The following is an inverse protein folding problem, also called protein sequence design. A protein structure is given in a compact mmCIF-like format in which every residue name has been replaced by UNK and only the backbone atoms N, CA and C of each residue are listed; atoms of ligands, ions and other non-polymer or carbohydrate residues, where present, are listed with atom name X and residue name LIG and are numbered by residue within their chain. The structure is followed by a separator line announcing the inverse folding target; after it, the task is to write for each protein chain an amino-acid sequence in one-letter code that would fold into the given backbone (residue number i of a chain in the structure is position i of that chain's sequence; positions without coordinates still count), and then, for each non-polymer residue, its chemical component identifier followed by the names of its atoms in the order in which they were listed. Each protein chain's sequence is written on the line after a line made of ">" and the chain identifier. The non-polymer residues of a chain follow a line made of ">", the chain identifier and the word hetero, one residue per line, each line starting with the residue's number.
data_IF_269776467713
#
_entry.id   IF_269776467713
#
_cell.length_a   1.000
_cell.length_b   1.000
_cell.length_c   1.000
_cell.angle_alpha   90.00
_cell.angle_beta   90.00
_cell.angle_gamma   90.00
#
_symmetry.space_group_name_H-M   'P 1'
#
loop_
_entity.id
_entity.type
_entity.pdbx_description
1 polymer ?
#
# COMPACT_ATOMS: atom_id res chain seq x y z
N UNK A 1 6.20 9.75 -20.48
CA UNK A 1 7.46 9.18 -19.66
C UNK A 1 6.65 8.13 -18.63
N UNK A 2 6.87 7.11 -18.38
CA UNK A 2 6.63 6.19 -17.28
C UNK A 2 6.06 7.07 -16.00
N UNK A 3 7.27 7.94 -15.07
CA UNK A 3 6.90 8.23 -14.15
C UNK A 3 5.63 9.71 -14.38
N UNK A 4 5.88 10.12 -14.83
CA UNK A 4 4.62 11.10 -15.40
C UNK A 4 3.61 10.66 -15.13
N UNK A 5 3.50 9.32 -15.41
CA UNK A 5 2.28 8.36 -16.06
C UNK A 5 1.63 8.35 -14.70
N UNK A 6 2.42 7.49 -13.91
CA UNK A 6 2.17 7.21 -12.34
C UNK A 6 1.99 8.20 -11.66
N UNK A 7 2.63 9.70 -11.75
CA UNK A 7 2.44 10.18 -10.79
C UNK A 7 0.59 10.66 -11.37
N UNK A 8 0.35 10.96 -12.08
CA UNK A 8 -1.18 11.21 -12.63
C UNK A 8 -1.84 10.26 -12.32
N UNK A 9 -1.88 8.91 -12.30
CA UNK A 9 -2.78 7.71 -11.57
C UNK A 9 -2.84 7.61 -10.43
N UNK A 10 -2.44 8.32 -9.38
CA UNK A 10 -1.88 8.39 -8.31
C UNK A 10 -3.16 8.96 -7.79
N UNK A 11 -3.82 10.13 -8.84
CA UNK A 11 -5.37 10.87 -8.26
C UNK A 11 -6.46 10.03 -8.61
N UNK A 12 -7.29 9.83 -7.62
CA UNK A 12 -7.81 8.75 -7.91
C UNK A 12 -9.10 9.47 -9.01
N UNK A 13 -9.56 11.01 -8.85
CA UNK A 13 -10.29 11.64 -9.95
C UNK A 13 -9.78 11.49 -11.18
N UNK A 14 -8.23 10.94 -11.82
CA UNK A 14 -8.20 10.67 -12.89
C UNK A 14 -8.54 8.96 -13.43
N UNK A 15 -8.71 8.34 -12.37
CA UNK A 15 -9.43 7.03 -12.53
C UNK A 15 -10.10 6.56 -13.66
N UNK A 16 -9.72 5.71 -14.44
CA UNK A 16 -11.33 4.87 -15.42
C UNK A 16 -11.09 3.48 -15.80
N UNK A 17 -12.05 2.83 -15.44
CA UNK A 17 -11.77 1.36 -15.19
C UNK A 17 -11.90 1.06 -16.39
N UNK A 18 -12.44 1.72 -17.60
CA UNK A 18 -12.65 1.05 -18.66
C UNK A 18 -11.09 0.70 -19.69
N UNK A 19 -9.98 1.66 -19.17
CA UNK A 19 -8.80 1.65 -19.50
C UNK A 19 -7.87 0.47 -19.00
N UNK A 20 -7.49 -0.41 -19.93
CA UNK A 20 -6.28 -1.36 -19.91
C UNK A 20 -5.32 -0.72 -18.76
N UNK A 21 -5.32 -0.90 -18.25
CA UNK A 21 -3.53 0.15 -17.38
C UNK A 21 -3.94 -0.62 -15.85
N UNK A 22 -2.31 -0.45 -15.27
CA UNK A 22 -1.87 -0.35 -13.87
C UNK A 22 -2.26 0.66 -13.10
N UNK A 23 -3.31 0.95 -11.94
CA UNK A 23 -2.93 1.84 -11.71
C UNK A 23 -2.22 1.93 -10.20
N UNK A 24 -1.65 3.27 -9.99
CA UNK A 24 -1.32 3.26 -8.87
C UNK A 24 -1.71 4.10 -7.72
N UNK A 25 -2.07 4.15 -6.25
CA UNK A 25 -2.38 4.94 -5.64
C UNK A 25 -2.03 4.49 -4.56
N UNK A 26 -2.66 5.54 -3.59
CA UNK A 26 -2.73 5.07 -2.03
C UNK A 26 -3.64 4.60 -1.47
N UNK A 27 -3.21 3.93 -0.37
CA UNK A 27 -4.90 2.94 0.28
C UNK A 27 -5.65 4.06 0.55
N UNK A 28 -5.56 4.97 1.12
CA UNK A 28 -6.54 5.89 1.24
C UNK A 28 -7.83 6.11 0.43
N UNK A 29 -6.57 6.47 -0.84
CA UNK A 29 -7.26 6.86 -2.58
C UNK A 29 -8.30 5.40 -2.89
N UNK A 30 -7.66 4.05 -1.96
CA UNK A 30 -8.67 3.13 -2.58
C UNK A 30 -9.60 3.21 -2.02
N UNK A 31 -10.38 3.67 -0.79
CA UNK A 31 -11.67 3.68 -0.23
C UNK A 31 -13.33 3.63 -1.33
N UNK A 32 -13.70 2.62 -1.29
CA UNK A 32 -14.63 3.04 -2.14
C UNK A 32 -14.59 2.48 -3.70
N UNK A 33 -13.83 2.16 -3.88
CA UNK A 33 -13.09 1.12 -5.43
C UNK A 33 -13.36 -0.21 -5.11
N UNK A 34 -13.14 -0.71 -5.94
CA UNK A 34 -12.83 -2.65 -6.04
C UNK A 34 -12.07 -2.89 -7.54
N UNK A 35 -11.25 -3.40 -7.73
CA UNK A 35 -10.32 -3.78 -8.67
C UNK A 35 -10.19 -5.29 -8.35
N UNK A 36 -10.18 -6.14 -10.31
CA UNK A 36 -9.79 -7.82 -9.92
C UNK A 36 -8.45 -8.22 -9.06
N UNK A 37 -7.64 -7.44 -9.08
CA UNK A 37 -6.43 -7.46 -8.70
C UNK A 37 -5.46 -6.78 -7.86
N UNK A 38 -5.92 -6.93 -6.96
CA UNK A 38 -4.52 -5.67 -5.95
C UNK A 38 -3.39 -6.12 -5.06
N UNK A 39 -2.52 -5.16 -5.60
CA UNK A 39 -1.18 -5.75 -4.82
C UNK A 39 -0.87 -4.90 -4.18
N UNK A 40 -0.63 -4.80 -2.97
CA UNK A 40 0.10 -3.98 -1.64
C UNK A 40 0.97 -4.23 -1.57
N UNK A 41 2.18 -3.21 -2.16
CA UNK A 41 3.73 -2.91 -1.69
C UNK A 41 3.82 -2.33 -0.16
N UNK A 42 5.52 -2.67 -0.09
CA UNK A 42 5.93 -2.26 1.27
C UNK A 42 5.09 -2.72 2.73
N UNK A 43 5.06 -4.10 2.82
CA UNK A 43 4.02 -4.37 3.76
C UNK A 43 5.23 -4.77 4.96
N UNK A 44 5.49 -3.49 5.46
CA UNK A 44 6.73 -3.43 6.40
C UNK A 44 6.74 -2.96 7.15
N UNK A 45 7.57 -3.28 8.82
CA UNK A 45 7.67 -2.43 9.77
C UNK A 45 8.07 -1.25 9.56
N UNK A 46 7.40 -0.07 9.77
CA UNK A 46 8.11 1.25 9.25
C UNK A 46 7.57 1.88 8.39
N UNK A 47 7.04 1.15 7.60
CA UNK A 47 6.06 1.66 6.29
C UNK A 47 4.51 1.26 6.47
N UNK A 48 4.08 -0.01 6.46
CA UNK A 48 2.69 -0.09 7.20
C UNK A 48 2.82 -1.20 7.81
N UNK A 49 2.80 -0.74 9.39
CA UNK A 49 2.58 0.69 9.49
C UNK A 49 3.58 1.07 9.63
N UNK A 50 3.42 2.73 9.75
CA UNK A 50 4.52 3.56 9.77
C UNK A 50 4.72 4.07 11.37
N UNK A 51 6.41 4.19 11.31
CA UNK A 51 7.51 4.14 12.60
C UNK A 51 6.66 5.15 13.32
N UNK A 52 5.68 5.95 12.97
CA UNK A 52 5.64 6.98 14.18
C UNK A 52 4.04 6.48 14.77
N UNK A 53 3.45 5.73 13.76
CA UNK A 53 1.83 4.91 14.22
C UNK A 53 2.14 3.61 15.17
N UNK A 54 3.17 3.04 14.61
CA UNK A 54 3.48 1.63 15.57
C UNK A 54 3.34 2.18 17.54
N UNK A 55 4.21 3.42 17.49
CA UNK A 55 4.22 3.95 18.52
C UNK A 55 2.54 4.14 19.55
N UNK A 56 1.76 4.50 18.73
CA UNK A 56 0.79 5.15 19.66
C UNK A 56 -1.00 4.63 19.00
N UNK A 57 -1.33 3.81 20.19
CA UNK A 57 -1.88 2.82 19.97
C UNK A 57 -3.00 3.30 18.49
N UNK A 58 -3.61 4.33 19.10
CA UNK A 58 -4.93 4.80 18.16
C UNK A 58 -4.48 4.93 16.75
N UNK A 59 -3.23 5.46 16.42
CA UNK A 59 -2.53 5.98 14.67
C UNK A 59 -2.25 4.28 14.48
N UNK A 60 -1.63 3.28 15.33
CA UNK A 60 -2.16 1.91 14.82
C UNK A 60 -3.08 1.28 14.82
N UNK A 61 -4.28 1.42 14.93
CA UNK A 61 -5.63 0.81 14.64
C UNK A 61 -6.37 1.53 13.51
N UNK A 62 -5.68 2.68 13.18
CA UNK A 62 -6.01 3.45 12.11
C UNK A 62 -5.53 2.62 10.66
N UNK A 63 -4.43 2.62 10.79
CA UNK A 63 -3.14 1.99 9.23
C UNK A 63 -4.07 0.56 10.03
N UNK A 64 -4.04 -0.13 10.69
CA UNK A 64 -4.94 -1.49 10.56
C UNK A 64 -6.05 -1.59 9.56
N UNK A 65 -7.40 -0.74 10.44
CA UNK A 65 -8.43 -0.34 9.55
C UNK A 65 -8.02 -0.06 7.98
N UNK A 66 -7.09 0.71 7.48
CA UNK A 66 -6.79 0.99 6.35
C UNK A 66 -6.01 -0.05 5.57
N UNK A 67 -5.12 -0.89 6.09
CA UNK A 67 -4.57 -2.09 5.80
C UNK A 67 -5.89 -2.98 5.07
N UNK A 68 -7.01 -3.07 6.05
CA UNK A 68 -8.27 -3.82 6.05
C UNK A 68 -8.67 -3.62 4.47
N UNK A 69 -9.23 -2.22 4.60
CA UNK A 69 -10.06 -1.70 3.53
C UNK A 69 -9.20 -1.66 2.33
N UNK A 70 -7.70 -1.68 2.09
CA UNK A 70 -6.97 -1.76 1.27
C UNK A 70 -7.23 -3.20 0.62
N UNK A 71 -7.14 -4.46 1.77
CA UNK A 71 -6.87 -5.53 1.12
C UNK A 71 -8.28 -5.92 0.47
N UNK A 72 -9.68 -5.35 0.84
CA UNK A 72 -11.12 -5.58 0.59
C UNK A 72 -11.17 -5.15 -0.31
N UNK A 73 -10.74 -4.46 -1.35
CA UNK A 73 -10.64 -3.72 -2.65
C UNK A 73 -10.14 -5.08 -3.62
N UNK A 74 -9.71 -6.09 -3.36
CA UNK A 74 -9.35 -6.98 -4.21
C UNK A 74 -11.06 -7.74 -4.45
N UNK A 75 -11.18 -8.42 -5.73
CA UNK A 75 -12.35 -8.68 -5.95
C UNK A 75 -12.05 -10.66 -6.37
N UNK A 76 -10.79 -10.64 -6.90
CA UNK A 76 -10.12 -11.97 -7.25
C UNK A 76 -8.89 -12.28 -6.69
N UNK A 77 -7.81 -11.40 -7.04
CA UNK A 77 -6.56 -11.41 -6.48
C UNK A 77 -5.80 -10.45 -5.19
N UNK A 78 -5.26 -11.00 -4.31
CA UNK A 78 -4.78 -9.84 -3.52
C UNK A 78 -3.35 -10.61 -2.96
N UNK A 79 -2.08 -9.56 -3.81
CA UNK A 79 -0.96 -10.13 -3.26
C UNK A 79 -0.52 -8.72 -2.10
N UNK A 80 -0.01 -9.61 -1.29
CA UNK A 80 1.06 -8.20 0.22
C UNK A 80 2.63 -8.82 -0.45
N UNK A 81 2.96 -7.83 -0.42
CA UNK A 81 4.81 -7.92 -0.77
C UNK A 81 5.18 -7.15 0.37
N UNK A 82 6.79 -7.63 0.46
CA UNK A 82 7.68 -6.87 1.18
C UNK A 82 8.89 -6.98 0.87
N UNK A 83 9.79 -6.16 0.98
CA UNK A 83 11.66 -6.50 1.11
C UNK A 83 12.09 -6.53 1.97
N UNK A 84 13.33 -7.28 1.90
CA UNK A 84 14.48 -8.18 2.61
C UNK A 84 15.09 -6.85 3.60
N UNK A 85 15.49 -5.94 2.30
CA UNK A 85 15.84 -4.51 3.14
C UNK A 85 15.81 -3.97 1.89
N UNK A 86 16.20 -2.51 2.45
CA UNK A 86 15.61 -1.17 1.59
C UNK A 86 16.81 -0.61 1.74
N UNK A 87 17.44 0.17 0.09
CA UNK A 87 18.58 1.77 0.55
C UNK A 87 18.17 2.67 1.23
N UNK A 88 18.63 2.59 2.37
CA UNK A 88 17.70 3.67 3.50
C UNK A 88 19.61 4.82 3.91
N UNK A 89 19.53 6.09 3.71
CA UNK A 89 20.00 7.00 3.93
C UNK A 89 21.61 5.97 3.87
N UNK A 90 21.52 6.14 2.38
CA UNK A 90 23.37 5.68 1.85
C UNK A 90 23.54 4.16 2.33
N UNK A 91 22.72 3.60 2.89
CA UNK A 91 22.83 2.21 3.02
C UNK A 91 21.72 0.98 3.08
N UNK A 92 21.72 0.10 2.61
CA UNK A 92 20.91 -0.99 3.20
C UNK A 92 20.52 -0.89 4.41
N UNK A 93 19.01 -1.14 4.54
CA UNK A 93 19.15 -1.15 6.36
C UNK A 93 17.89 -2.84 6.38
N UNK A 94 17.91 -3.91 7.25
CA UNK A 94 17.04 -4.71 6.81
C UNK A 94 16.15 -4.70 7.24
N UNK A 95 14.85 -4.99 6.90
CA UNK A 95 13.39 -4.80 6.91
C UNK A 95 13.13 -6.09 7.83
N UNK A 96 11.88 -5.69 8.38
CA UNK A 96 10.53 -6.86 8.83
C UNK A 96 9.69 -7.08 8.14
N UNK A 97 8.82 -7.76 7.64
CA UNK A 97 7.80 -7.80 7.43
C UNK A 97 6.22 -7.13 8.45
N UNK A 98 5.55 -6.54 7.58
CA UNK A 98 4.79 -5.96 8.87
C UNK A 98 4.28 -6.99 9.83
N UNK A 99 3.42 -6.60 11.01
CA UNK A 99 2.76 -7.04 11.75
C UNK A 99 1.54 -7.53 11.49
N UNK A 100 1.04 -6.58 10.51
CA UNK A 100 -0.64 -6.46 9.83
C UNK A 100 -0.53 -8.21 9.23
N UNK A 101 0.41 -8.81 8.56
CA UNK A 101 0.85 -9.50 8.12
C UNK A 101 0.67 -10.76 8.82
N UNK A 102 1.08 -11.16 10.19
CA UNK A 102 0.32 -11.65 10.82
C UNK A 102 -1.20 -12.17 11.91
N UNK A 103 -1.59 -11.15 11.05
CA UNK A 103 -3.06 -11.23 11.54
C UNK A 103 -4.13 -11.09 11.01
#
# INVERSE_FOLDING_TARGET
>A
AFLSEVALLSDVDAWDAEVEKVTLMTLHAAKGLEFDAVIIVGCEEGLLPHARSAEVPSALEEERRLMHVGMTRARKILVLSHARERFHYGGYVPSRPSRFLSE
#
